data_IF_187116938857
#
_entry.id   IF_187116938857
#
_cell.length_a   1.000
_cell.length_b   1.000
_cell.length_c   1.000
_cell.angle_alpha   90.00
_cell.angle_beta   90.00
_cell.angle_gamma   90.00
#
_symmetry.space_group_name_H-M   'P 1'
#
loop_
_entity.id
_entity.type
_entity.pdbx_description
1 polymer ?
#
# COMPACT_ATOMS: atom_id res chain seq x y z
N UNK A 1 -14.71 -10.32 -23.58
CA UNK A 1 -13.29 -10.78 -23.63
C UNK A 1 -12.76 -10.64 -22.43
N UNK A 2 -12.49 -12.24 -22.12
CA UNK A 2 -11.71 -12.41 -20.58
C UNK A 2 -10.35 -11.79 -21.03
N UNK A 3 -9.73 -11.33 -20.17
CA UNK A 3 -8.69 -10.18 -20.21
C UNK A 3 -7.46 -11.66 -19.93
N UNK A 4 -7.25 -12.33 -19.49
CA UNK A 4 -6.53 -13.36 -19.12
C UNK A 4 -6.76 -14.85 -19.97
N UNK A 5 -5.43 -15.16 -20.98
CA UNK A 5 -5.32 -16.20 -21.25
C UNK A 5 -5.26 -17.78 -20.12
N UNK A 6 -6.39 -18.42 -20.18
CA UNK A 6 -6.87 -19.53 -19.63
C UNK A 6 -6.01 -20.96 -19.20
N UNK A 7 -4.88 -20.47 -19.96
CA UNK A 7 -3.72 -21.78 -20.43
C UNK A 7 -2.34 -21.39 -19.91
N UNK A 8 -1.91 -20.53 -18.57
CA UNK A 8 -0.90 -19.82 -18.02
C UNK A 8 -0.79 -20.87 -17.14
N UNK A 9 0.42 -22.08 -17.27
CA UNK A 9 0.98 -22.94 -16.36
C UNK A 9 2.33 -21.47 -15.86
N UNK A 10 1.50 -20.93 -14.84
CA UNK A 10 2.73 -19.87 -14.70
C UNK A 10 2.74 -19.88 -12.73
N UNK A 11 4.39 -19.64 -12.28
CA UNK A 11 4.82 -20.11 -11.38
C UNK A 11 4.74 -18.20 -10.54
N UNK A 12 3.92 -17.50 -9.59
CA UNK A 12 3.93 -16.62 -8.65
C UNK A 12 4.46 -16.50 -7.32
N UNK A 13 5.56 -15.63 -7.09
CA UNK A 13 5.76 -15.88 -5.78
C UNK A 13 5.16 -14.89 -4.90
N UNK A 14 4.43 -14.44 -3.95
CA UNK A 14 3.65 -13.05 -3.60
C UNK A 14 4.89 -12.96 -1.94
N UNK A 15 5.58 -11.95 -1.68
CA UNK A 15 6.22 -12.06 -0.85
C UNK A 15 5.29 -10.57 0.22
N UNK A 16 4.66 -10.80 1.44
CA UNK A 16 3.95 -9.98 2.18
C UNK A 16 2.65 -10.88 1.64
N UNK A 17 2.77 -11.86 1.46
CA UNK A 17 1.15 -12.52 1.25
C UNK A 17 -0.25 -12.54 2.64
N UNK A 18 0.57 -12.47 4.06
CA UNK A 18 -0.36 -12.71 4.71
C UNK A 18 -0.63 -10.89 5.04
N UNK A 19 0.15 -9.68 4.80
CA UNK A 19 -0.37 -8.33 4.42
C UNK A 19 -1.94 -8.51 3.59
N UNK A 20 -1.91 -6.88 4.20
CA UNK A 20 -3.43 -6.40 4.09
C UNK A 20 -3.67 -6.20 2.21
N UNK A 21 -2.52 -6.04 1.54
CA UNK A 21 -2.41 -5.74 -0.19
C UNK A 21 -2.16 -7.06 -0.68
N UNK A 22 -1.16 -7.80 0.20
CA UNK A 22 -0.51 -8.83 -0.39
C UNK A 22 -1.93 -10.29 -0.72
N UNK A 23 -2.67 -10.42 1.05
CA UNK A 23 -3.51 -11.02 0.61
C UNK A 23 -4.75 -11.05 -0.30
N UNK A 24 -4.98 -9.83 -0.83
CA UNK A 24 -5.88 -9.54 -1.94
C UNK A 24 -4.86 -9.68 -3.15
N UNK A 25 -4.07 -9.49 -3.18
CA UNK A 25 -2.96 -10.14 -4.59
C UNK A 25 -3.08 -11.75 -4.60
N UNK A 26 -3.51 -12.35 -3.49
CA UNK A 26 -3.06 -13.75 -3.20
C UNK A 26 -4.12 -14.07 -4.02
N UNK A 27 -5.46 -13.98 -3.91
CA UNK A 27 -6.46 -14.01 -3.56
C UNK A 27 -7.14 -13.69 -5.08
N UNK A 28 -6.63 -12.79 -5.64
CA UNK A 28 -7.30 -12.09 -6.90
C UNK A 28 -6.39 -13.58 -8.14
N UNK A 29 -5.04 -13.33 -7.95
CA UNK A 29 -4.55 -14.26 -8.91
C UNK A 29 -4.94 -15.55 -8.69
N UNK A 30 -4.85 -16.07 -8.19
CA UNK A 30 -5.71 -17.59 -7.43
C UNK A 30 -7.20 -17.41 -8.35
N UNK A 31 -8.02 -16.86 -8.52
CA UNK A 31 -9.30 -16.21 -9.29
C UNK A 31 -8.68 -16.20 -10.98
N UNK A 32 -8.30 -15.16 -11.34
CA UNK A 32 -7.63 -14.93 -12.56
C UNK A 32 -7.00 -15.65 -13.47
N UNK A 33 -6.05 -16.67 -12.50
CA UNK A 33 -5.32 -17.59 -13.38
C UNK A 33 -5.34 -19.06 -12.28
N UNK A 34 -6.36 -20.24 -12.57
CA UNK A 34 -6.86 -21.20 -11.53
C UNK A 34 -5.81 -22.16 -11.99
N UNK A 35 -5.16 -22.00 -12.86
CA UNK A 35 -4.13 -23.05 -13.48
C UNK A 35 -1.89 -22.79 -13.20
N UNK A 36 -2.59 -21.27 -12.40
CA UNK A 36 -1.26 -21.18 -11.90
C UNK A 36 -0.85 -21.50 -10.46
N UNK A 37 0.48 -21.40 -10.28
CA UNK A 37 0.88 -21.94 -8.64
C UNK A 37 1.44 -20.50 -8.02
N UNK A 38 0.25 -20.23 -7.10
CA UNK A 38 0.46 -19.14 -6.69
C UNK A 38 1.16 -19.10 -5.28
N UNK A 39 2.80 -18.75 -5.10
CA UNK A 39 3.57 -19.17 -3.59
C UNK A 39 3.45 -18.37 -2.93
N UNK A 40 2.28 -18.27 -1.78
CA UNK A 40 1.84 -16.76 -0.51
C UNK A 40 2.75 -17.47 0.18
N UNK A 41 4.38 -16.44 0.19
CA UNK A 41 5.08 -16.02 1.15
C UNK A 41 4.93 -15.69 2.43
N UNK A 42 4.71 -16.40 3.27
CA UNK A 42 4.07 -15.52 4.92
C UNK A 42 5.45 -16.18 5.91
N UNK A 43 5.28 -15.19 7.29
CA UNK A 43 5.45 -15.51 8.44
C UNK A 43 5.26 -16.73 8.90
N UNK A 44 4.23 -17.01 9.00
CA UNK A 44 3.29 -18.01 9.93
C UNK A 44 2.03 -18.89 8.92
N UNK A 45 1.82 -19.85 8.37
CA UNK A 45 1.39 -20.56 7.83
C UNK A 45 0.01 -20.85 8.60
N UNK A 46 -0.97 -20.20 7.41
CA UNK A 46 -2.43 -20.06 8.12
C UNK A 46 -2.74 -21.24 8.80
N UNK A 47 -3.45 -22.11 9.52
CA UNK A 47 -4.01 -23.58 9.63
C UNK A 47 -5.34 -24.09 8.81
N UNK A 48 -5.29 -22.99 8.32
CA UNK A 48 -6.57 -23.03 7.34
C UNK A 48 -5.94 -23.55 5.55
N UNK A 49 -7.56 -24.41 5.25
CA UNK A 49 -6.54 -25.26 3.93
C UNK A 49 -6.78 -24.08 2.89
N UNK A 50 -5.57 -24.07 2.18
CA UNK A 50 -5.03 -23.37 1.35
C UNK A 50 -6.68 -23.64 0.14
N UNK A 51 -6.95 -22.46 -0.24
CA UNK A 51 -8.04 -22.59 -1.87
C UNK A 51 -7.45 -23.10 -2.86
N UNK A 52 -7.55 -23.81 -3.94
CA UNK A 52 -6.83 -24.44 -5.11
C UNK A 52 -6.13 -22.64 -5.85
N UNK A 53 -4.91 -23.78 -5.88
CA UNK A 53 -3.91 -22.86 -6.89
C UNK A 53 -2.90 -21.75 -5.56
N UNK A 54 -3.37 -22.25 -4.35
CA UNK A 54 -2.86 -21.15 -3.48
C UNK A 54 -1.47 -22.39 -2.74
N UNK A 55 -0.43 -22.09 -2.79
CA UNK A 55 0.60 -22.26 -1.86
C UNK A 55 0.83 -21.85 -0.44
N UNK A 56 0.72 -21.52 0.73
CA UNK A 56 1.19 -21.12 1.63
C UNK A 56 2.70 -21.95 1.58
N UNK A 57 4.06 -20.75 2.12
CA UNK A 57 5.21 -21.21 2.17
C UNK A 57 5.30 -20.54 3.34
N UNK A 58 6.25 -20.73 4.76
CA UNK A 58 6.91 -20.26 5.27
C UNK A 58 8.22 -19.74 4.96
N UNK A 59 8.60 -18.42 4.94
CA UNK A 59 9.65 -17.65 4.00
C UNK A 59 9.87 -16.52 4.85
N UNK A 60 11.00 -16.15 5.26
CA UNK A 60 11.12 -14.65 5.34
C UNK A 60 12.60 -14.67 4.92
N UNK A 61 12.57 -13.04 4.51
CA UNK A 61 13.50 -12.64 2.97
C UNK A 61 14.80 -12.19 3.29
N UNK A 62 14.97 -11.99 5.03
CA UNK A 62 16.37 -11.70 5.27
C UNK A 62 16.97 -12.64 6.49
N UNK A 63 16.57 -14.06 6.14
CA UNK A 63 17.14 -15.12 6.76
C UNK A 63 17.07 -16.38 6.52
N UNK A 64 15.89 -16.30 5.88
CA UNK A 64 15.97 -18.17 4.81
C UNK A 64 16.49 -18.29 3.51
N UNK A 65 16.72 -19.11 2.99
CA UNK A 65 17.40 -19.72 1.68
C UNK A 65 16.17 -19.05 0.38
N UNK A 66 16.54 -18.22 -0.08
CA UNK A 66 15.61 -17.96 -1.23
C UNK A 66 15.76 -18.97 -2.48
N UNK A 67 16.33 -20.19 -2.73
CA UNK A 67 16.25 -21.05 -3.20
C UNK A 67 14.68 -21.89 -3.12
N UNK A 68 14.28 -22.31 -1.74
CA UNK A 68 13.24 -22.78 -1.06
C UNK A 68 11.98 -22.09 -2.59
N UNK A 69 12.02 -21.17 -3.17
CA UNK A 69 10.92 -20.07 -4.01
C UNK A 69 11.10 -21.36 -5.11
N UNK A 70 12.25 -21.91 -5.74
CA UNK A 70 12.71 -22.14 -6.50
C UNK A 70 12.50 -21.53 -8.15
N UNK A 71 12.29 -21.88 -9.15
CA UNK A 71 12.54 -21.07 -10.31
C UNK A 71 10.74 -20.32 -10.02
N UNK A 72 10.32 -18.78 -10.57
CA UNK A 72 9.03 -18.45 -10.41
C UNK A 72 9.48 -17.52 -11.66
N UNK A 73 7.80 -17.16 -12.28
CA UNK A 73 7.65 -16.89 -13.74
C UNK A 73 7.72 -14.59 -13.24
N UNK A 74 6.98 -14.24 -11.85
CA UNK A 74 6.73 -13.58 -11.54
C UNK A 74 6.95 -13.27 -10.28
N UNK A 75 7.76 -12.71 -9.45
CA UNK A 75 8.09 -12.11 -8.25
C UNK A 75 7.45 -10.58 -7.70
N UNK A 76 6.56 -10.78 -6.68
CA UNK A 76 5.65 -9.68 -6.10
C UNK A 76 6.09 -9.08 -4.84
N UNK A 77 6.56 -8.02 -4.36
CA UNK A 77 6.63 -7.70 -3.36
C UNK A 77 5.66 -6.88 -2.70
N UNK A 78 5.04 -7.19 -1.69
CA UNK A 78 3.98 -6.51 -1.06
C UNK A 78 4.40 -5.72 0.68
N UNK A 79 5.94 -6.34 1.16
CA UNK A 79 6.25 -6.38 2.39
C UNK A 79 7.03 -4.92 2.14
N UNK A 80 6.36 -4.23 2.67
CA UNK A 80 6.58 -2.46 3.07
C UNK A 80 5.89 -2.67 4.71
N UNK A 81 6.99 -1.33 5.31
CA UNK A 81 6.19 -0.77 6.88
C UNK A 81 6.38 0.51 6.60
N UNK A 82 5.27 1.35 7.42
CA UNK A 82 4.99 2.35 7.86
C UNK A 82 5.56 3.52 9.49
N UNK A 83 6.42 1.95 10.01
CA UNK A 83 6.56 2.15 11.43
C UNK A 83 7.49 1.57 11.52
N UNK A 84 8.99 1.82 11.92
CA UNK A 84 10.17 0.93 12.19
C UNK A 84 9.96 0.52 13.46
N UNK A 85 10.70 -0.91 13.69
CA UNK A 85 11.02 -1.64 14.82
C UNK A 85 11.85 -1.78 15.09
N UNK A 86 12.58 -2.44 16.15
CA UNK A 86 14.06 -2.62 16.56
C UNK A 86 14.49 -3.37 16.15
N UNK A 87 13.60 -4.47 15.34
CA UNK A 87 14.16 -5.49 14.52
C UNK A 87 14.64 -5.07 13.06
N UNK A 88 13.58 -3.74 12.56
CA UNK A 88 13.22 -3.69 11.05
C UNK A 88 12.85 -2.37 10.78
N UNK A 89 14.19 -1.63 10.84
CA UNK A 89 14.07 -0.05 9.89
C UNK A 89 13.89 -0.53 8.50
N UNK A 90 13.14 1.26 8.07
CA UNK A 90 13.24 1.51 6.84
C UNK A 90 14.20 1.20 5.50
N UNK A 91 15.09 1.40 6.17
CA UNK A 91 16.17 0.77 5.34
C UNK A 91 16.14 -0.38 4.66
N UNK A 92 16.46 -1.00 5.95
CA UNK A 92 16.39 -2.81 5.62
C UNK A 92 15.31 -3.48 5.27
N UNK A 93 14.17 -2.95 5.45
CA UNK A 93 12.56 -3.13 5.03
C UNK A 93 12.12 -2.88 3.37
N UNK A 94 12.93 -1.69 3.00
CA UNK A 94 12.34 -1.21 1.79
C UNK A 94 13.52 -1.74 0.91
N UNK A 95 15.05 -0.77 0.66
CA UNK A 95 16.17 -1.20 -0.08
C UNK A 95 16.83 -2.32 0.12
N UNK A 96 16.94 -2.82 1.45
CA UNK A 96 17.46 -4.16 1.65
C UNK A 96 16.97 -5.08 1.07
N UNK A 97 15.37 -5.16 0.85
CA UNK A 97 14.63 -6.37 0.16
C UNK A 97 14.83 -6.15 -0.88
N UNK A 98 14.69 -4.97 -1.58
CA UNK A 98 14.88 -4.92 -3.10
C UNK A 98 16.39 -5.26 -3.14
N UNK A 99 17.62 -5.20 -2.30
CA UNK A 99 18.75 -5.71 -2.66
C UNK A 99 18.93 -7.27 -2.88
N UNK A 100 17.91 -7.59 -2.21
CA UNK A 100 18.46 -9.49 -1.60
C UNK A 100 17.03 -10.01 -2.74
N UNK A 101 15.91 -9.18 -3.56
CA UNK A 101 15.21 -9.78 -4.04
C UNK A 101 16.51 -9.73 -5.78
N UNK A 102 16.90 -8.54 -6.21
CA UNK A 102 17.53 -8.60 -7.37
C UNK A 102 19.14 -9.21 -7.22
N UNK A 103 19.79 -9.87 -5.80
CA UNK A 103 20.67 -10.71 -5.44
C UNK A 103 20.35 -11.97 -6.06
N UNK A 104 19.18 -12.79 -5.83
CA UNK A 104 18.62 -13.78 -6.04
C UNK A 104 17.73 -13.78 -7.47
N UNK A 105 17.95 -12.66 -8.10
CA UNK A 105 17.09 -12.69 -9.38
C UNK A 105 17.48 -14.23 -10.24
N UNK A 106 18.62 -14.36 -10.19
CA UNK A 106 19.65 -15.37 -11.45
C UNK A 106 18.93 -16.55 -11.21
N UNK A 107 19.27 -17.30 -9.91
CA UNK A 107 18.57 -18.69 -8.84
C UNK A 107 17.00 -18.60 -9.32
N UNK A 108 16.40 -17.33 -9.27
CA UNK A 108 14.93 -17.68 -8.92
C UNK A 108 14.20 -17.93 -10.85
N UNK A 109 15.22 -17.86 -11.75
CA UNK A 109 14.85 -17.50 -13.07
C UNK A 109 14.81 -16.47 -13.85
N UNK A 110 15.33 -15.65 -13.09
CA UNK A 110 15.17 -14.04 -13.72
C UNK A 110 13.60 -13.61 -14.18
N UNK A 111 13.13 -13.99 -12.52
CA UNK A 111 11.51 -13.16 -13.21
C UNK A 111 11.27 -12.00 -13.31
N UNK A 112 9.97 -11.48 -13.61
CA UNK A 112 9.63 -9.99 -13.45
C UNK A 112 9.37 -10.19 -12.45
N UNK A 113 9.83 -9.04 -11.61
CA UNK A 113 9.70 -7.86 -10.75
C UNK A 113 8.57 -7.57 -10.57
N UNK A 114 7.53 -6.89 -9.72
CA UNK A 114 6.98 -5.91 -9.68
C UNK A 114 7.23 -5.80 -8.14
N UNK A 115 6.91 -4.66 -7.52
CA UNK A 115 7.32 -3.67 -6.65
C UNK A 115 5.94 -2.74 -6.25
N UNK A 116 5.59 -3.07 -4.88
CA UNK A 116 4.70 -2.12 -4.27
C UNK A 116 5.40 -0.99 -3.45
N UNK A 117 5.32 0.09 -4.08
CA UNK A 117 5.90 1.36 -3.58
C UNK A 117 4.91 2.47 -2.57
N UNK A 118 5.11 3.87 -2.60
CA UNK A 118 3.92 4.63 -2.31
C UNK A 118 3.92 5.81 -3.33
N UNK A 119 2.69 6.35 -3.34
CA UNK A 119 2.89 7.69 -4.10
C UNK A 119 3.41 8.61 -3.37
N UNK A 120 4.08 9.70 -4.25
CA UNK A 120 4.85 10.53 -3.32
C UNK A 120 6.74 10.29 -2.81
N UNK A 121 6.81 8.94 -3.53
CA UNK A 121 8.03 8.43 -3.01
C UNK A 121 9.33 9.77 -3.91
N UNK A 122 10.14 10.03 -2.92
CA UNK A 122 10.85 11.05 -3.53
C UNK A 122 12.48 10.90 -2.46
N UNK A 123 13.76 11.04 -2.88
CA UNK A 123 14.59 11.31 -2.09
C UNK A 123 15.09 12.48 -1.56
N UNK A 124 14.43 13.50 -1.68
CA UNK A 124 14.52 14.56 -1.63
C UNK A 124 13.12 15.32 -0.17
N UNK A 125 12.52 14.33 0.10
CA UNK A 125 11.70 14.66 1.21
C UNK A 125 12.61 14.39 2.02
N UNK A 126 11.77 15.19 3.42
CA UNK A 126 12.10 15.19 4.35
C UNK A 126 11.60 13.97 5.26
N UNK A 127 10.78 12.68 4.99
CA UNK A 127 10.52 11.98 5.47
C UNK A 127 11.63 10.34 4.98
N UNK A 128 12.16 9.79 6.00
CA UNK A 128 12.82 8.49 5.80
C UNK A 128 12.40 7.11 5.39
N UNK A 129 11.32 7.79 5.41
CA UNK A 129 10.31 6.16 4.71
C UNK A 129 9.92 6.73 3.12
N UNK A 130 9.62 8.08 2.97
CA UNK A 130 9.52 8.29 1.09
C UNK A 130 10.88 8.46 0.79
N UNK A 131 12.09 8.80 1.14
CA UNK A 131 13.42 8.36 0.92
C UNK A 131 13.88 7.04 0.52
N UNK A 132 13.78 5.96 1.68
CA UNK A 132 14.20 4.50 1.49
C UNK A 132 13.48 3.59 0.19
N UNK A 133 12.18 3.86 0.19
CA UNK A 133 11.03 4.13 -0.59
C UNK A 133 11.44 4.39 -2.16
N UNK A 134 11.96 5.32 -2.28
CA UNK A 134 12.52 6.08 -3.54
C UNK A 134 14.27 5.65 -3.88
N UNK A 135 14.76 5.33 -3.05
CA UNK A 135 16.20 4.75 -3.58
C UNK A 135 15.73 3.60 -3.49
N UNK A 136 14.54 2.53 -3.06
CA UNK A 136 14.60 0.78 -3.26
C UNK A 136 14.19 1.01 -4.95
N UNK A 137 12.81 1.87 -5.08
CA UNK A 137 12.33 2.25 -6.86
C UNK A 137 13.24 2.49 -7.31
N UNK A 138 14.45 3.41 -7.38
CA UNK A 138 15.26 3.73 -8.46
C UNK A 138 16.22 2.46 -8.82
N UNK A 139 16.83 1.83 -7.49
CA UNK A 139 17.64 0.63 -7.57
C UNK A 139 16.90 -0.85 -8.34
N UNK A 140 15.92 -0.70 -8.79
CA UNK A 140 14.75 -1.84 -9.40
C UNK A 140 14.44 -1.32 -10.74
N UNK A 141 14.19 0.12 -11.00
CA UNK A 141 14.23 0.62 -12.52
C UNK A 141 15.33 0.30 -13.06
N UNK A 142 16.67 0.10 -12.78
CA UNK A 142 17.62 0.15 -13.20
C UNK A 142 17.78 -0.89 -14.22
N UNK A 143 17.13 -2.27 -13.56
CA UNK A 143 16.89 -3.31 -14.33
C UNK A 143 15.66 -3.92 -14.85
N UNK A 144 15.93 -4.81 -16.09
CA UNK A 144 14.98 -4.73 -17.07
C UNK A 144 13.80 -5.74 -16.14
N UNK A 145 12.66 -6.30 -16.92
CA UNK A 145 11.22 -7.32 -16.25
C UNK A 145 10.94 -6.40 -14.71
N UNK A 146 11.14 -5.24 -14.92
CA UNK A 146 10.65 -4.75 -13.14
C UNK A 146 9.51 -3.55 -13.71
N UNK A 147 8.97 -3.56 -13.32
CA UNK A 147 7.70 -3.05 -12.43
C UNK A 147 7.55 -2.07 -10.73
N UNK A 148 7.49 -1.38 -10.91
CA UNK A 148 7.12 -0.39 -10.11
C UNK A 148 5.81 0.30 -9.49
N UNK A 149 4.89 -0.16 -8.59
CA UNK A 149 3.48 0.55 -8.73
C UNK A 149 3.78 1.65 -6.71
N UNK A 150 3.09 2.69 -7.49
CA UNK A 150 3.20 3.85 -6.40
C UNK A 150 1.42 3.70 -6.15
N UNK A 151 0.84 3.03 -5.75
CA UNK A 151 -0.26 3.39 -4.48
C UNK A 151 -0.79 4.57 -4.31
N UNK A 152 -1.43 5.71 -4.30
CA UNK A 152 -1.78 6.28 -3.37
C UNK A 152 -2.57 5.43 -2.11
N UNK A 153 -2.98 6.13 -1.01
CA UNK A 153 -3.76 4.77 0.11
C UNK A 153 -4.47 4.07 -0.52
N UNK A 154 -4.42 2.93 -0.20
CA UNK A 154 -5.03 1.64 -0.51
C UNK A 154 -6.10 1.16 0.33
N UNK A 155 -7.58 1.44 0.12
CA UNK A 155 -8.71 1.33 0.26
C UNK A 155 -9.14 -0.54 0.65
N UNK A 156 -8.52 -0.66 2.35
CA UNK A 156 -8.91 -2.09 2.66
C UNK A 156 -9.28 -1.72 3.99
N UNK A 157 -10.40 -2.89 4.67
CA UNK A 157 -10.63 -2.56 6.05
C UNK A 157 -9.89 -2.74 7.23
N UNK A 158 -9.87 -1.53 8.01
CA UNK A 158 -8.58 -1.58 9.22
C UNK A 158 -7.20 -0.68 8.74
N UNK A 159 -7.31 -0.35 7.84
CA UNK A 159 -6.33 0.39 7.33
C UNK A 159 -5.96 1.40 8.77
N UNK A 160 -4.55 1.84 8.80
CA UNK A 160 -4.08 2.64 9.55
C UNK A 160 -4.80 4.25 9.08
N UNK A 161 -5.18 4.11 7.93
CA UNK A 161 -5.73 6.04 7.92
C UNK A 161 -7.23 5.34 8.43
N UNK A 162 -8.05 4.46 8.22
CA UNK A 162 -9.36 4.29 9.04
C UNK A 162 -9.08 4.12 10.34
N UNK A 163 -8.24 3.47 11.00
CA UNK A 163 -8.04 3.35 12.39
C UNK A 163 -7.70 4.80 12.87
N UNK A 164 -6.94 5.90 12.24
CA UNK A 164 -6.48 7.31 12.62
C UNK A 164 -7.86 7.86 12.33
N UNK A 165 -8.45 7.75 11.50
CA UNK A 165 -10.24 8.76 11.23
C UNK A 165 -10.63 8.39 12.28
N UNK A 166 -11.12 6.86 12.37
CA UNK A 166 -12.04 6.30 13.42
C UNK A 166 -11.78 7.24 14.89
N UNK A 167 -10.22 7.16 15.38
CA UNK A 167 -9.57 7.83 16.89
C UNK A 167 -10.05 9.18 16.36
N UNK A 168 -9.76 9.64 15.63
CA UNK A 168 -9.77 11.27 15.26
C UNK A 168 -11.64 11.35 15.87
N UNK A 169 -12.53 10.68 14.96
CA UNK A 169 -13.75 10.65 15.74
C UNK A 169 -14.74 10.31 17.23
N UNK A 170 -13.79 9.36 17.85
CA UNK A 170 -14.00 9.08 19.69
C UNK A 170 -13.29 10.37 20.30
N UNK A 171 -11.98 11.49 19.33
CA UNK A 171 -11.73 12.25 20.47
C UNK A 171 -12.84 13.59 19.99
N UNK A 172 -13.25 13.46 19.06
CA UNK A 172 -14.30 14.39 18.82
C UNK A 172 -15.33 14.55 20.02
N UNK A 173 -16.09 13.39 19.93
CA UNK A 173 -16.89 12.95 20.69
C UNK A 173 -16.93 13.32 22.02
N UNK A 174 -15.85 12.90 22.73
CA UNK A 174 -15.08 13.56 24.14
C UNK A 174 -15.15 14.79 24.01
N UNK A 175 -15.28 16.16 23.22
CA UNK A 175 -15.12 17.04 23.02
C UNK A 175 -16.41 18.11 22.46
N UNK A 176 -17.03 17.30 22.73
CA UNK A 176 -18.94 17.88 22.65
C UNK A 176 -18.94 18.16 20.45
N UNK A 177 -17.96 17.60 20.01
CA UNK A 177 -18.35 17.42 18.61
C UNK A 177 -16.83 18.52 17.85
N UNK A 178 -16.16 18.80 18.24
CA UNK A 178 -15.22 19.65 18.06
C UNK A 178 -13.80 19.13 17.91
N UNK A 179 -13.01 19.16 17.05
CA UNK A 179 -11.73 18.74 16.45
C UNK A 179 -11.09 19.57 16.60
N UNK A 180 -9.79 19.56 17.38
CA UNK A 180 -8.56 21.11 17.32
C UNK A 180 -7.90 20.29 15.80
N UNK A 181 -7.40 20.69 14.74
CA UNK A 181 -7.07 20.55 13.28
C UNK A 181 -6.32 21.44 12.91
N UNK A 182 -5.33 21.11 12.15
CA UNK A 182 -4.12 21.90 11.79
C UNK A 182 -4.54 21.90 10.30
N UNK A 183 -4.23 23.59 10.46
CA UNK A 183 -5.72 23.93 9.30
C UNK A 183 -5.01 23.97 7.42
N UNK A 184 -3.40 23.58 7.67
CA UNK A 184 -2.71 23.03 6.59
C UNK A 184 -3.02 21.90 5.86
N UNK A 185 -3.16 20.88 6.95
CA UNK A 185 -3.83 19.97 6.11
C UNK A 185 -5.44 19.38 6.27
N UNK A 186 -6.47 20.20 6.36
CA UNK A 186 -7.50 19.93 6.14
C UNK A 186 -7.41 20.12 4.43
N UNK A 187 -7.19 20.50 3.70
CA UNK A 187 -7.16 20.61 2.57
C UNK A 187 -6.20 19.79 2.06
N UNK A 188 -5.20 19.24 2.28
CA UNK A 188 -4.35 18.16 1.92
C UNK A 188 -5.52 16.72 1.09
N UNK A 189 -5.03 16.97 -0.48
CA UNK A 189 -5.96 16.27 -1.44
C UNK A 189 -5.39 14.65 -1.36
N UNK A 190 -6.35 13.25 -1.14
CA UNK A 190 -5.64 12.19 -0.87
C UNK A 190 -7.11 11.42 -1.88
N UNK A 191 -6.55 10.93 -2.91
CA UNK A 191 -6.94 9.75 -3.99
C UNK A 191 -6.95 8.43 -3.78
N UNK A 192 -7.78 8.13 -2.89
CA UNK A 192 -7.45 6.46 -2.56
C UNK A 192 -8.14 5.70 -3.54
N UNK A 193 -7.07 4.05 -3.62
CA UNK A 193 -7.43 3.19 -4.78
C UNK A 193 -8.02 2.15 -3.80
N UNK A 194 -9.18 1.22 -4.25
CA UNK A 194 -9.44 0.23 -3.87
C UNK A 194 -8.50 -1.15 -4.14
N UNK A 195 -8.68 -1.83 -3.04
CA UNK A 195 -6.94 -2.80 -3.28
C UNK A 195 -7.40 -3.88 -4.43
N UNK A 196 -8.80 -3.94 -4.76
CA UNK A 196 -9.47 -4.98 -5.56
C UNK A 196 -8.81 -4.78 -6.77
N UNK A 197 -8.76 -2.90 -7.50
CA UNK A 197 -8.35 -2.45 -8.58
C UNK A 197 -6.56 -2.70 -8.58
N UNK A 198 -5.96 -2.21 -7.46
CA UNK A 198 -4.74 -2.89 -7.43
C UNK A 198 -3.92 -4.03 -7.47
N UNK A 199 -5.05 -5.37 -7.01
CA UNK A 199 -4.76 -6.68 -7.58
C UNK A 199 -4.97 -7.08 -9.17
N UNK A 200 -6.08 -6.41 -9.50
CA UNK A 200 -6.53 -6.27 -10.55
C UNK A 200 -5.64 -6.11 -12.32
N UNK A 201 -4.61 -4.86 -11.52
CA UNK A 201 -3.81 -4.15 -12.04
C UNK A 201 -2.29 -5.28 -12.28
N UNK A 202 -1.84 -5.34 -10.46
CA UNK A 202 -0.99 -7.07 -10.43
C UNK A 202 -1.00 -7.91 -11.52
N UNK A 203 -2.42 -8.23 -11.14
CA UNK A 203 -2.98 -9.58 -12.73
C UNK A 203 -2.55 -9.41 -13.95
N UNK A 204 -3.34 -8.47 -14.30
CA UNK A 204 -2.69 -7.75 -15.55
C UNK A 204 -1.10 -7.56 -15.95
N UNK A 205 -0.21 -6.84 -14.96
CA UNK A 205 1.09 -6.97 -15.15
C UNK A 205 1.50 -8.18 -15.09
N UNK A 206 1.46 -9.23 -14.87
CA UNK A 206 1.98 -10.47 -14.35
C UNK A 206 1.99 -11.02 -15.73
N UNK A 207 1.57 -10.81 -17.17
CA UNK A 207 0.99 -10.88 -18.33
C UNK A 207 1.30 -10.46 -19.69
N UNK A 208 1.10 -8.98 -19.14
CA UNK A 208 1.71 -7.94 -20.18
C UNK A 208 2.93 -7.54 -19.90
N UNK A 209 3.64 -7.80 -21.26
CA UNK A 209 5.06 -6.87 -21.49
C UNK A 209 5.10 -5.16 -21.79
N UNK A 210 4.04 -4.52 -21.93
CA UNK A 210 4.23 -3.47 -23.08
C UNK A 210 3.09 -2.31 -21.79
N UNK A 211 4.19 -2.17 -21.04
CA UNK A 211 3.83 -0.88 -20.42
C UNK A 211 4.74 0.13 -19.50
N UNK A 212 4.57 0.78 -18.70
CA UNK A 212 5.45 1.61 -17.95
C UNK A 212 6.55 0.93 -17.16
N UNK A 213 7.23 0.77 -17.08
CA UNK A 213 8.29 0.70 -15.90
C UNK A 213 7.54 1.32 -14.15
N UNK A 214 7.25 2.30 -14.19
CA UNK A 214 6.94 3.10 -13.56
C UNK A 214 5.34 3.33 -13.12
N UNK A 215 4.48 3.26 -12.59
CA UNK A 215 3.39 3.26 -12.67
C UNK A 215 2.27 4.08 -11.35
N UNK A 216 2.05 5.13 -11.25
CA UNK A 216 1.47 5.89 -10.39
C UNK A 216 -0.29 5.01 -10.22
N UNK A 217 -0.63 4.87 -8.96
CA UNK A 217 -2.00 4.18 -9.30
C UNK A 217 -2.60 5.02 -7.81
N UNK A 218 -4.03 5.68 -8.44
CA UNK A 218 -4.79 6.83 -8.29
C UNK A 218 -6.19 6.40 -8.36
N UNK A 219 -7.33 6.33 -7.38
CA UNK A 219 -8.97 6.04 -7.16
C UNK A 219 -9.49 6.71 -8.60
N UNK A 220 -10.72 6.73 -8.66
CA UNK A 220 -11.84 7.17 -9.09
C UNK A 220 -11.68 9.24 -9.11
N UNK A 221 -11.94 9.49 -7.72
CA UNK A 221 -11.78 10.32 -7.37
C UNK A 221 -10.67 10.98 -5.99
N UNK A 222 -10.35 12.10 -5.74
CA UNK A 222 -9.50 12.83 -4.78
C UNK A 222 -10.40 13.38 -4.06
N UNK A 223 -10.26 13.23 -2.36
CA UNK A 223 -11.30 13.80 -1.49
C UNK A 223 -10.30 14.74 -0.62
N UNK A 224 -10.58 15.86 0.02
CA UNK A 224 -10.07 16.36 1.26
C UNK A 224 -9.69 15.86 2.20
N UNK A 225 -8.83 15.70 2.85
CA UNK A 225 -8.95 14.97 3.97
C UNK A 225 -9.86 15.97 5.39
N UNK A 226 -10.24 17.09 5.19
CA UNK A 226 -11.44 17.44 5.69
C UNK A 226 -13.12 16.53 5.51
N UNK A 227 -13.41 16.68 3.99
CA UNK A 227 -14.27 15.80 3.31
C UNK A 227 -14.12 14.25 4.31
N UNK A 228 -12.96 13.46 4.61
CA UNK A 228 -13.07 12.42 4.70
C UNK A 228 -13.40 12.36 6.20
N UNK A 229 -12.94 13.41 7.45
CA UNK A 229 -13.75 13.66 8.61
C UNK A 229 -14.53 13.77 8.11
N UNK A 230 -15.83 14.71 7.77
CA UNK A 230 -17.21 14.71 7.71
C UNK A 230 -17.73 13.14 6.92
N UNK A 231 -17.48 12.11 6.96
CA UNK A 231 -17.60 11.25 6.99
C UNK A 231 -17.89 10.57 8.56
N UNK A 232 -17.27 10.61 9.31
CA UNK A 232 -17.32 10.53 11.11
C UNK A 232 -18.60 11.41 11.21
N UNK A 233 -19.43 10.40 12.05
CA UNK A 233 -20.03 11.34 12.43
C UNK A 233 -21.67 11.93 12.08
N UNK A 234 -21.63 11.45 10.74
CA UNK A 234 -22.29 12.16 9.99
C UNK A 234 -22.49 13.46 9.54
N UNK A 235 -21.20 14.22 9.74
CA UNK A 235 -21.02 15.67 9.28
C UNK A 235 -21.00 16.43 10.85
N UNK A 236 -21.19 15.95 11.64
CA UNK A 236 -21.04 16.86 13.12
C UNK A 236 -20.00 17.11 13.62
N UNK A 237 -19.02 16.92 13.44
CA UNK A 237 -17.94 17.14 13.45
C UNK A 237 -17.27 18.50 12.73
N UNK A 238 -17.31 19.44 13.98
CA UNK A 238 -16.45 20.76 13.64
C UNK A 238 -15.08 20.99 13.61
N UNK A 239 -14.26 21.17 12.49
CA UNK A 239 -12.89 21.61 12.80
C UNK A 239 -12.81 22.94 13.05
N UNK A 240 -11.83 23.10 14.54
CA UNK A 240 -11.18 24.17 14.95
C UNK A 240 -10.08 24.32 14.34
N UNK A 241 -9.58 25.49 13.44
CA UNK A 241 -8.75 25.51 13.02
C UNK A 241 -7.28 25.85 13.87
N UNK A 242 -6.15 25.37 14.05
CA UNK A 242 -5.37 25.63 14.68
C UNK A 242 -3.75 25.88 14.11
N UNK A 243 -2.96 26.90 13.85
CA UNK A 243 -2.36 27.30 13.16
C UNK A 243 -1.15 26.39 13.27
N UNK A 244 0.04 25.77 11.93
CA UNK A 244 1.02 25.20 12.22
C UNK A 244 2.01 25.11 12.84
N UNK A 245 2.05 26.27 13.17
CA UNK A 245 3.30 26.62 14.17
C UNK A 245 2.78 26.38 15.53
N UNK A 246 1.25 26.65 16.02
CA UNK A 246 0.85 25.92 17.36
C UNK A 246 0.75 24.03 17.39
N UNK A 247 1.01 24.09 16.42
CA UNK A 247 0.72 22.61 16.71
C UNK A 247 1.87 21.78 16.06
N UNK A 248 2.96 22.58 15.39
CA UNK A 248 4.29 21.94 15.49
C UNK A 248 4.83 22.07 17.03
N UNK A 249 4.73 22.99 18.17
CA UNK A 249 5.48 23.58 19.25
C UNK A 249 4.51 22.31 20.17
N UNK A 250 3.47 22.17 19.98
CA UNK A 250 2.60 21.29 20.83
C UNK A 250 2.81 19.88 20.42
N UNK A 251 2.97 19.43 19.40
CA UNK A 251 2.95 18.04 19.02
C UNK A 251 4.14 17.28 19.53
N UNK A 252 5.25 17.29 20.34
CA UNK A 252 6.22 16.88 20.87
C UNK A 252 5.52 16.29 22.11
N UNK A 253 4.78 17.10 22.90
CA UNK A 253 3.60 16.61 23.99
C UNK A 253 2.56 15.45 23.61
N UNK A 254 2.39 16.41 22.67
CA UNK A 254 0.98 15.33 21.83
C UNK A 254 1.61 14.19 21.69
N UNK A 255 2.33 13.53 20.83
CA UNK A 255 2.64 12.33 20.79
C UNK A 255 3.25 11.70 21.68
N UNK A 256 4.18 12.32 22.46
CA UNK A 256 4.25 11.56 24.17
C UNK A 256 3.08 11.08 24.73
N UNK A 257 1.93 11.47 24.65
CA UNK A 257 0.40 11.30 25.09
C UNK A 257 -0.27 10.39 24.15
N UNK A 258 -0.66 10.48 23.00
CA UNK A 258 -0.86 9.76 21.72
C UNK A 258 -0.04 9.43 21.27
N UNK A 259 1.18 8.32 21.31
CA UNK A 259 2.43 7.81 20.31
C UNK A 259 1.31 6.98 19.39
N UNK A 260 0.15 6.33 19.44
CA UNK A 260 -0.69 5.91 18.29
C UNK A 260 -1.56 6.86 17.36
N UNK A 261 -1.46 7.41 17.48
CA UNK A 261 -2.26 8.44 16.66
C UNK A 261 -1.65 9.77 16.47
N UNK A 262 -0.28 9.93 16.78
CA UNK A 262 0.78 10.90 16.35
C UNK A 262 2.00 10.43 16.18
N UNK A 263 2.01 9.68 15.26
CA UNK A 263 3.40 9.61 14.80
C UNK A 263 4.11 10.62 13.61
N UNK A 264 5.29 11.53 13.56
CA UNK A 264 5.88 12.49 12.93
C UNK A 264 5.99 12.02 11.56
N UNK A 265 6.59 11.26 11.57
CA UNK A 265 6.48 10.63 9.65
C UNK A 265 5.36 10.26 8.98
N UNK A 266 4.40 9.87 9.75
CA UNK A 266 2.83 10.10 9.19
C UNK A 266 2.03 11.29 9.09
N UNK A 267 2.82 12.43 10.04
CA UNK A 267 2.23 13.50 9.41
C UNK A 267 3.08 13.82 8.39
N UNK A 268 3.96 14.31 8.23
CA UNK A 268 5.01 13.91 6.97
C UNK A 268 4.03 13.57 5.83
N UNK A 269 3.32 12.25 5.47
CA UNK A 269 2.65 11.78 4.54
C UNK A 269 1.84 13.08 3.84
N UNK A 270 0.78 13.74 4.91
CA UNK A 270 0.04 14.65 4.74
C UNK A 270 0.47 15.76 4.41
N UNK A 271 1.61 16.61 4.67
CA UNK A 271 2.09 17.69 4.38
C UNK A 271 2.15 18.08 2.86
N UNK A 272 1.81 16.97 1.44
CA UNK A 272 1.34 17.05 -0.06
C UNK A 272 0.40 16.45 -0.18
N UNK A 273 -0.42 17.12 -1.46
CA UNK A 273 -1.26 16.42 -1.70
C UNK A 273 -0.81 14.64 -2.28
N UNK A 274 -1.54 13.57 -2.14
CA UNK A 274 -1.22 12.33 -2.00
C UNK A 274 -2.26 12.09 -3.63
N UNK A 275 -2.32 12.32 -4.79
CA UNK A 275 -2.76 12.75 -6.07
C UNK A 275 -2.24 12.30 -7.14
N UNK A 276 -2.56 11.58 -8.51
CA UNK A 276 -1.72 11.46 -9.43
C UNK A 276 -2.41 11.11 -10.85
N UNK A 277 -1.60 11.19 -11.76
CA UNK A 277 -2.72 11.05 -13.42
C UNK A 277 -2.80 9.36 -13.49
N UNK A 278 -4.12 9.19 -13.20
CA UNK A 278 -4.00 7.86 -13.29
C UNK A 278 -4.82 7.52 -14.69
N UNK A 279 -4.63 7.88 -15.61
CA UNK A 279 -5.04 7.88 -17.09
C UNK A 279 -4.33 6.13 -17.15
N UNK A 280 -2.66 5.94 -17.15
CA UNK A 280 -2.31 4.74 -17.62
C UNK A 280 -2.59 3.89 -16.74
N UNK A 281 -2.97 3.78 -15.73
CA UNK A 281 -3.60 2.47 -14.17
C UNK A 281 -5.03 2.09 -15.20
N UNK A 282 -5.55 3.49 -15.60
CA UNK A 282 -7.25 3.33 -16.02
C UNK A 282 -7.08 2.38 -17.27
N UNK A 283 -5.84 2.71 -17.95
CA UNK A 283 -5.80 2.05 -19.65
C UNK A 283 -5.12 0.56 -18.98
N UNK A 284 -4.44 0.23 -18.68
CA UNK A 284 -3.91 -0.75 -17.88
C UNK A 284 -5.31 -1.81 -17.38
N UNK A 285 -6.12 -0.98 -16.85
CA UNK A 285 -7.30 -1.75 -15.78
C UNK A 285 -8.50 -2.41 -17.03
N UNK A 286 -8.37 -1.82 -17.85
CA UNK A 286 -9.52 -1.57 -18.62
C UNK A 286 -11.07 -0.78 -18.36
N UNK A 287 -10.66 -0.21 -17.52
CA UNK A 287 -12.24 0.35 -16.82
C UNK A 287 -11.97 0.94 -15.96
N UNK A 288 -12.89 2.26 -15.58
CA UNK A 288 -12.60 3.05 -14.30
C UNK A 288 -12.29 1.92 -13.36
N UNK A 289 -10.99 2.82 -12.19
CA UNK A 289 -11.41 2.33 -11.15
C UNK A 289 -12.88 2.56 -10.07
N UNK A 290 -12.85 1.76 -9.34
CA UNK A 290 -13.98 1.48 -8.40
C UNK A 290 -13.89 3.12 -7.48
N UNK A 291 -15.46 3.64 -7.54
CA UNK A 291 -15.62 4.48 -6.41
C UNK A 291 -15.30 4.02 -4.56
N UNK A 292 -14.39 4.82 -4.14
CA UNK A 292 -13.85 4.34 -2.69
C UNK A 292 -15.00 5.35 -1.99
N UNK A 293 -16.00 5.92 -2.13
CA UNK A 293 -17.06 6.87 -1.04
C UNK A 293 -17.91 5.85 -0.82
N UNK A 294 -18.03 4.63 -1.10
CA UNK A 294 -19.18 3.91 -0.16
C UNK A 294 -18.24 3.06 0.33
N UNK A 295 -16.94 2.80 0.26
CA UNK A 295 -15.99 2.00 1.14
C UNK A 295 -15.81 3.26 2.57
N UNK A 296 -15.45 4.12 2.37
CA UNK A 296 -15.77 5.53 3.24
C UNK A 296 -16.99 5.49 4.04
N UNK A 297 -17.85 5.58 3.55
CA UNK A 297 -19.64 5.92 4.02
C UNK A 297 -19.16 4.54 5.32
N UNK A 298 -18.98 3.10 4.94
CA UNK A 298 -18.69 2.02 5.80
C UNK A 298 -18.85 1.80 6.92
N UNK A 299 -16.75 2.63 6.53
CA UNK A 299 -15.57 2.28 7.58
C UNK A 299 -15.86 3.32 8.41
N UNK A 300 -16.18 4.61 8.13
CA UNK A 300 -16.23 5.88 9.03
C UNK A 300 -17.48 6.46 9.56
N UNK A 301 -18.98 6.01 8.74
CA UNK A 301 -19.95 6.42 9.02
C UNK A 301 -20.70 5.58 10.21
N UNK A 302 -19.96 5.14 10.78
CA UNK A 302 -20.62 3.85 12.49
C UNK A 302 -20.23 5.01 13.67
N UNK A 303 -19.43 5.80 12.99
CA UNK A 303 -18.68 7.17 14.28
C UNK A 303 -19.30 8.12 14.58
#
# INVERSE_FOLDING_TARGET
MDPFPSCLNMRVAVLGASGQIGSAVVSHLAQAFPNAEVIACVRKVPVQVAPNGIHYLRFQPFTDDWSVLGKVDVLINSIGIIEETPDLDFERAHRGLTRLMLRHRERLGNPKLIQISVLGADTQRHSPFLQTKALADRELLLHPRTVVLRPSIVCTPGTVMVQKLQMLGRISRYLGGYLPFPSGFAQTRIQPVMVGDLAQLIAVLCTTHDHPALIEVAGLRAYALKEMIDYLGSGRIRLIPISQRLFQTFFPLASGLFPRLLNRGQFQLLECDNVADASIFQLLLGCAPADTEPFWQRELGKY
#
